data_IF_761019577746
#
_entry.id   IF_761019577746
#
_cell.length_a   1.000
_cell.length_b   1.000
_cell.length_c   1.000
_cell.angle_alpha   90.00
_cell.angle_beta   90.00
_cell.angle_gamma   90.00
#
_symmetry.space_group_name_H-M   'P 1'
#
loop_
_entity.id
_entity.type
_entity.pdbx_description
1 polymer ?
#
# COMPACT_ATOMS: atom_id res chain seq x y z
N UNK A 1 19.86 -13.45 10.53
CA UNK A 1 19.29 -12.65 9.32
C UNK A 1 18.80 -11.42 9.89
N UNK A 2 19.41 -10.41 9.74
CA UNK A 2 19.27 -9.27 10.09
C UNK A 2 18.23 -8.42 8.58
N UNK A 3 17.18 -7.97 8.87
CA UNK A 3 16.13 -6.67 8.35
C UNK A 3 17.02 -5.95 7.90
N UNK A 4 16.84 -4.62 6.36
CA UNK A 4 17.71 -4.02 5.96
C UNK A 4 16.67 -3.03 6.89
N UNK A 5 18.17 -2.36 7.02
CA UNK A 5 18.41 -0.78 7.87
C UNK A 5 17.09 0.16 6.45
N UNK A 6 15.99 -0.13 7.01
CA UNK A 6 15.13 1.44 6.77
C UNK A 6 15.68 2.62 7.59
N UNK A 7 16.66 3.74 6.88
CA UNK A 7 16.56 4.54 6.81
C UNK A 7 15.54 5.69 6.94
N UNK A 8 15.17 5.80 7.77
CA UNK A 8 14.10 7.15 8.34
C UNK A 8 14.61 8.19 7.07
N UNK A 9 13.43 8.38 6.02
CA UNK A 9 14.05 9.83 5.34
C UNK A 9 13.00 10.46 6.30
N UNK A 10 13.67 11.05 7.39
CA UNK A 10 12.95 12.23 8.24
C UNK A 10 12.54 13.47 7.01
N UNK A 11 11.82 13.53 6.49
CA UNK A 11 11.23 14.62 6.34
C UNK A 11 11.41 15.59 7.31
N UNK A 12 11.92 16.97 6.84
CA UNK A 12 12.09 18.23 8.01
C UNK A 12 10.13 18.58 7.86
N UNK A 13 9.66 18.65 8.81
CA UNK A 13 8.54 19.34 8.94
C UNK A 13 8.52 20.67 8.72
N UNK A 14 9.05 21.36 7.50
CA UNK A 14 8.92 22.78 7.36
C UNK A 14 7.78 23.48 7.89
N UNK A 15 7.83 24.16 9.14
CA UNK A 15 6.83 24.88 9.85
C UNK A 15 6.00 26.12 8.79
N UNK A 16 4.86 25.52 8.30
CA UNK A 16 4.37 26.79 7.16
C UNK A 16 3.54 26.82 7.76
N UNK A 17 3.78 28.56 8.60
CA UNK A 17 2.67 29.28 8.53
C UNK A 17 1.44 29.84 7.69
N UNK A 18 0.52 29.01 8.06
CA UNK A 18 -0.99 28.94 7.05
C UNK A 18 -1.30 30.48 7.64
N UNK A 19 -1.11 31.55 6.91
CA UNK A 19 -2.16 32.78 7.19
C UNK A 19 -3.58 31.86 5.81
N UNK A 20 -4.38 31.86 7.02
CA UNK A 20 -6.19 32.18 6.73
C UNK A 20 -6.44 33.15 6.20
N UNK A 21 -6.16 33.52 4.62
CA UNK A 21 -7.30 34.36 4.00
C UNK A 21 -7.65 33.91 2.42
N UNK A 22 -8.52 34.15 2.78
CA UNK A 22 -10.00 33.34 1.48
C UNK A 22 -10.09 32.23 1.39
N UNK A 23 -11.75 32.53 2.84
CA UNK A 23 -12.83 31.91 1.95
C UNK A 23 -14.08 32.72 2.02
N UNK A 24 -13.87 33.96 1.16
CA UNK A 24 -15.17 34.47 1.07
C UNK A 24 -16.41 33.61 -0.03
N UNK A 25 -17.75 33.60 0.84
CA UNK A 25 -18.94 33.43 0.04
C UNK A 25 -19.13 31.91 0.16
N UNK A 26 -19.57 31.33 1.47
CA UNK A 26 -20.68 30.26 1.93
C UNK A 26 -21.49 31.12 2.90
N UNK A 27 -22.65 31.82 2.13
CA UNK A 27 -24.33 32.27 2.77
C UNK A 27 -24.65 30.82 3.34
N UNK A 28 -24.82 30.91 4.92
CA UNK A 28 -25.44 30.19 5.67
C UNK A 28 -26.90 30.95 6.33
N UNK A 29 -27.87 31.00 5.70
CA UNK A 29 -29.06 31.71 6.44
C UNK A 29 -29.51 31.40 7.89
N UNK A 30 -29.89 32.56 8.66
CA UNK A 30 -30.05 32.57 10.10
C UNK A 30 -30.78 30.76 10.37
N UNK A 31 -30.26 30.56 11.81
CA UNK A 31 -31.25 29.67 12.70
C UNK A 31 -30.51 30.14 14.00
N UNK A 32 -31.06 31.60 14.77
CA UNK A 32 -30.47 31.89 15.88
C UNK A 32 -31.78 31.30 17.28
N UNK A 33 -31.45 31.47 18.17
CA UNK A 33 -31.66 30.77 20.01
C UNK A 33 -31.13 29.71 19.61
N UNK A 34 -30.43 28.86 20.92
CA UNK A 34 -30.23 29.65 22.25
C UNK A 34 -28.49 29.64 22.25
N UNK A 35 -28.13 31.02 22.47
CA UNK A 35 -26.86 31.55 23.23
C UNK A 35 -26.75 31.24 24.96
N UNK A 36 -26.32 30.50 25.26
CA UNK A 36 -25.36 30.31 26.50
C UNK A 36 -24.50 30.96 25.95
N UNK A 37 -24.29 32.20 26.70
CA UNK A 37 -22.93 33.07 26.82
C UNK A 37 -22.04 32.65 27.90
N UNK A 38 -21.35 31.61 27.58
CA UNK A 38 -20.23 31.78 29.08
C UNK A 38 -19.18 32.48 28.80
N UNK A 39 -19.25 33.73 29.31
CA UNK A 39 -18.35 34.66 29.05
C UNK A 39 -17.30 34.02 30.21
N UNK A 40 -16.18 33.18 29.34
CA UNK A 40 -14.99 32.32 30.13
C UNK A 40 -13.99 33.23 30.14
N UNK A 41 -13.54 33.84 31.11
CA UNK A 41 -12.41 34.78 31.32
C UNK A 41 -11.18 34.46 30.29
N UNK A 42 -10.24 35.33 30.20
CA UNK A 42 -9.04 34.17 29.23
C UNK A 42 -7.96 33.52 30.24
N UNK A 43 -8.12 33.40 31.32
CA UNK A 43 -7.31 32.55 32.13
C UNK A 43 -8.38 30.56 31.67
N UNK A 44 -9.59 30.80 31.65
CA UNK A 44 -10.61 29.63 31.49
C UNK A 44 -9.84 28.72 30.45
N UNK A 45 -10.04 29.59 29.18
CA UNK A 45 -9.40 28.79 27.71
C UNK A 45 -8.07 28.52 27.77
N UNK A 46 -7.26 29.29 28.15
CA UNK A 46 -5.45 28.47 28.59
C UNK A 46 -5.44 27.14 29.16
N UNK A 47 -6.24 27.04 29.98
CA UNK A 47 -6.71 25.75 30.86
C UNK A 47 -7.34 24.56 30.40
N UNK A 48 -8.44 25.39 29.51
CA UNK A 48 -8.51 23.80 28.39
C UNK A 48 -7.77 23.77 27.24
N UNK A 49 -7.48 24.54 26.94
CA UNK A 49 -5.72 23.79 25.56
C UNK A 49 -5.37 22.91 26.54
N UNK A 50 -4.64 23.81 27.89
CA UNK A 50 -3.46 22.50 28.39
C UNK A 50 -4.05 21.40 28.91
N UNK A 51 -5.22 21.38 29.46
CA UNK A 51 -5.83 19.93 29.48
C UNK A 51 -5.99 19.10 28.46
N UNK A 52 -5.87 19.96 27.05
CA UNK A 52 -6.33 18.74 25.92
C UNK A 52 -4.87 18.34 25.65
N UNK A 53 -4.00 19.26 25.59
CA UNK A 53 -2.53 19.08 25.37
C UNK A 53 -1.73 18.00 25.93
N UNK A 54 -2.56 18.31 27.57
CA UNK A 54 -1.71 17.09 28.41
C UNK A 54 -2.72 15.53 28.29
N UNK A 55 -4.02 15.70 27.96
CA UNK A 55 -4.44 14.67 27.60
C UNK A 55 -4.17 13.57 26.47
N UNK A 56 -3.23 14.73 25.08
CA UNK A 56 -2.80 14.31 24.02
C UNK A 56 -1.15 13.89 24.87
N UNK A 57 -0.70 14.72 25.23
CA UNK A 57 0.93 14.14 25.68
C UNK A 57 0.67 13.00 26.40
N UNK A 58 -0.27 12.78 27.50
CA UNK A 58 -0.90 11.20 28.38
C UNK A 58 -0.77 9.95 27.39
N UNK A 59 -1.66 10.54 26.54
CA UNK A 59 -2.50 9.16 25.38
C UNK A 59 -1.14 8.83 24.28
N UNK A 60 -0.32 9.85 24.15
CA UNK A 60 0.30 9.87 22.96
C UNK A 60 1.62 9.39 23.79
N UNK A 61 2.50 7.93 23.77
CA UNK A 61 3.23 7.57 24.23
C UNK A 61 4.63 9.05 24.07
N UNK A 62 4.62 9.64 24.69
CA UNK A 62 6.11 10.84 24.60
C UNK A 62 7.54 9.85 24.72
N UNK A 63 7.86 9.47 23.38
CA UNK A 63 9.18 8.87 23.38
C UNK A 63 10.31 8.24 24.30
N UNK A 64 10.37 7.79 25.03
CA UNK A 64 12.36 7.40 25.74
C UNK A 64 12.58 6.35 25.04
N UNK A 65 11.28 5.50 23.99
CA UNK A 65 12.05 4.35 23.10
C UNK A 65 12.78 4.67 22.22
N UNK A 66 12.63 5.62 21.33
CA UNK A 66 13.91 6.27 20.65
C UNK A 66 15.28 5.75 20.58
N UNK A 67 15.48 5.93 21.73
CA UNK A 67 17.19 4.98 22.07
C UNK A 67 17.50 3.85 21.98
N UNK A 68 15.99 2.74 22.21
CA UNK A 68 15.95 1.52 21.83
C UNK A 68 16.63 1.10 20.29
N UNK A 69 16.45 1.70 19.49
CA UNK A 69 16.78 1.60 18.14
C UNK A 69 17.84 1.29 17.51
N UNK A 70 19.51 1.07 18.43
CA UNK A 70 20.28 0.58 18.64
C UNK A 70 20.86 -1.27 18.15
N UNK A 71 19.64 -1.84 18.14
CA UNK A 71 19.56 -2.93 17.69
C UNK A 71 18.94 -3.24 16.69
N UNK A 72 19.59 -3.92 15.68
CA UNK A 72 19.05 -4.26 14.35
C UNK A 72 17.81 -5.00 14.35
N UNK A 73 16.46 -4.29 13.84
CA UNK A 73 14.84 -4.94 14.24
C UNK A 73 15.17 -6.88 13.72
N UNK A 74 14.60 -7.43 14.76
CA UNK A 74 15.13 -8.42 14.45
C UNK A 74 13.82 -8.90 13.43
N UNK A 75 13.98 -9.18 12.45
CA UNK A 75 13.11 -9.70 11.76
C UNK A 75 11.71 -10.62 12.55
N UNK A 76 10.47 -9.91 12.24
CA UNK A 76 9.81 -11.25 12.74
C UNK A 76 9.76 -12.94 12.07
N UNK A 77 10.18 -13.61 12.58
CA UNK A 77 10.19 -15.00 12.63
C UNK A 77 9.50 -15.64 11.52
N UNK A 78 7.78 -14.85 11.34
CA UNK A 78 7.00 -15.38 10.34
C UNK A 78 6.98 -14.75 9.48
N UNK A 79 7.50 -13.02 9.25
CA UNK A 79 7.77 -13.10 7.57
C UNK A 79 9.11 -13.28 7.05
N UNK A 80 10.44 -13.61 7.81
CA UNK A 80 11.21 -14.35 7.02
C UNK A 80 11.04 -15.80 6.82
N UNK A 81 10.12 -16.49 7.30
CA UNK A 81 9.68 -17.61 6.63
C UNK A 81 8.80 -17.66 5.56
N UNK A 82 8.18 -16.63 5.41
CA UNK A 82 7.21 -16.05 4.35
C UNK A 82 8.29 -15.69 2.82
N UNK A 83 9.24 -14.41 3.56
CA UNK A 83 10.34 -14.38 2.34
C UNK A 83 10.80 -15.16 1.81
N UNK A 84 11.27 -16.57 2.75
CA UNK A 84 12.44 -17.21 2.87
C UNK A 84 12.64 -18.04 1.05
N UNK A 85 11.20 -18.20 0.25
CA UNK A 85 11.06 -18.54 -1.12
C UNK A 85 11.25 -17.45 -1.77
N UNK A 86 11.24 -16.39 -2.10
CA UNK A 86 10.58 -14.98 -2.69
C UNK A 86 12.28 -14.70 -3.66
N UNK A 87 11.83 -14.52 -5.07
CA UNK A 87 13.06 -14.09 -5.56
C UNK A 87 14.03 -12.78 -5.04
N UNK A 88 13.50 -12.40 -4.70
CA UNK A 88 13.58 -10.85 -4.11
C UNK A 88 13.47 -10.51 -2.52
N UNK A 89 14.08 -11.23 -1.47
CA UNK A 89 14.03 -11.30 -0.38
C UNK A 89 13.74 -10.13 0.18
N UNK A 90 15.35 -9.06 0.38
CA UNK A 90 14.88 -7.50 0.59
C UNK A 90 13.71 -6.75 0.02
N UNK A 91 12.99 -7.10 -1.20
CA UNK A 91 12.05 -6.51 -1.34
C UNK A 91 10.68 -7.25 -0.66
N UNK A 92 10.11 -8.43 -0.44
CA UNK A 92 9.42 -9.28 0.25
C UNK A 92 9.62 -8.37 1.76
N UNK A 93 10.33 -8.62 2.48
CA UNK A 93 10.45 -7.70 3.99
C UNK A 93 9.89 -7.12 3.61
N UNK A 94 10.75 -5.94 3.16
CA UNK A 94 10.10 -4.10 2.96
C UNK A 94 8.47 -4.24 2.59
N UNK A 95 8.06 -4.69 2.20
CA UNK A 95 6.64 -4.55 1.27
C UNK A 95 6.09 -5.25 2.49
N UNK A 96 6.26 -6.38 3.16
CA UNK A 96 5.48 -7.16 4.59
C UNK A 96 5.37 -6.43 5.65
N UNK A 97 7.20 -5.57 6.05
CA UNK A 97 7.03 -4.65 7.25
C UNK A 97 6.32 -3.17 6.92
N UNK A 98 6.07 -3.05 5.38
CA UNK A 98 5.50 -1.81 5.34
C UNK A 98 3.68 -1.68 5.08
N UNK A 99 3.07 -3.07 5.68
CA UNK A 99 1.59 -3.39 5.94
C UNK A 99 1.88 -3.41 7.33
N UNK A 100 1.02 -2.18 8.04
CA UNK A 100 0.68 -2.90 9.51
C UNK A 100 -0.24 -4.03 9.57
N UNK A 101 -1.22 -4.30 9.05
CA UNK A 101 -1.60 -5.81 9.15
C UNK A 101 -0.89 -6.92 9.03
N UNK A 102 0.13 -6.81 8.25
CA UNK A 102 1.11 -8.27 8.38
C UNK A 102 1.73 -7.98 9.88
N UNK A 103 2.00 -6.41 10.33
CA UNK A 103 2.97 -6.86 11.39
C UNK A 103 1.87 -7.31 12.55
N UNK A 104 0.88 -6.88 12.49
CA UNK A 104 -0.32 -7.27 13.38
C UNK A 104 -0.73 -8.86 13.70
N UNK A 105 -0.31 -9.69 12.50
CA UNK A 105 -0.82 -11.01 11.71
C UNK A 105 -0.49 -11.83 12.58
N UNK A 106 -1.60 -12.43 13.51
CA UNK A 106 -1.25 -13.68 14.50
C UNK A 106 -0.56 -14.84 14.14
N UNK A 107 -0.63 -15.22 12.84
CA UNK A 107 0.27 -16.53 12.50
C UNK A 107 0.04 -16.63 10.76
N UNK A 108 1.29 -17.09 10.26
CA UNK A 108 1.67 -17.32 8.58
C UNK A 108 0.35 -17.08 7.82
N UNK A 109 -0.61 -17.56 7.98
CA UNK A 109 -1.74 -17.65 7.16
C UNK A 109 -2.35 -15.49 7.15
N UNK A 110 -2.32 -15.38 7.90
CA UNK A 110 -2.51 -13.92 8.28
C UNK A 110 -1.70 -12.89 7.56
N UNK A 111 -0.19 -13.38 7.41
CA UNK A 111 0.73 -12.74 6.84
C UNK A 111 0.60 -12.58 5.29
N UNK A 112 -0.14 -14.19 5.24
CA UNK A 112 -0.01 -14.29 3.96
C UNK A 112 -1.03 -13.93 2.67
N UNK A 113 -2.67 -13.81 3.65
CA UNK A 113 -3.74 -13.24 3.03
C UNK A 113 -3.23 -11.41 3.12
N UNK A 114 -2.67 -11.38 3.61
CA UNK A 114 -1.78 -9.96 3.69
C UNK A 114 -1.55 -9.19 2.61
N UNK A 115 -0.12 -10.34 1.84
CA UNK A 115 0.91 -10.48 0.91
C UNK A 115 -0.37 -10.56 -0.21
N UNK A 116 -1.14 -11.11 -0.35
CA UNK A 116 -2.13 -11.30 -1.23
C UNK A 116 -2.89 -10.19 -1.73
N UNK A 117 -3.37 -9.75 -0.98
CA UNK A 117 -3.84 -8.51 -0.78
C UNK A 117 -3.30 -7.32 -1.32
N UNK A 118 -1.90 -7.07 -1.01
CA UNK A 118 -0.85 -5.66 -1.01
C UNK A 118 -0.99 -6.17 -3.06
N UNK A 119 -0.82 -7.57 -3.04
CA UNK A 119 -0.24 -7.86 -4.94
C UNK A 119 -1.93 -7.14 -5.33
N UNK A 120 -2.67 -7.88 -5.15
CA UNK A 120 -3.99 -7.46 -5.11
C UNK A 120 -4.39 -6.03 -5.34
N UNK A 121 -3.77 -5.26 -5.03
CA UNK A 121 -4.18 -4.04 -4.87
C UNK A 121 -3.21 -3.08 -6.37
N UNK A 122 -1.90 -4.01 -5.65
CA UNK A 122 -0.97 -3.54 -7.10
C UNK A 122 -1.35 -3.71 -8.42
N UNK A 123 -1.85 -5.02 -8.69
CA UNK A 123 -2.62 -5.55 -9.75
C UNK A 123 -3.88 -4.56 -9.87
N UNK A 124 -4.43 -4.05 -9.29
CA UNK A 124 -5.38 -2.89 -9.88
C UNK A 124 -5.39 -1.78 -10.08
N UNK A 125 -3.99 -1.20 -9.25
CA UNK A 125 -3.19 0.12 -9.76
C UNK A 125 -2.47 -0.10 -11.40
N UNK A 126 -2.06 -1.05 -11.25
CA UNK A 126 -1.70 -1.46 -12.66
C UNK A 126 -2.41 -1.66 -13.95
N UNK A 127 -3.42 -2.19 -13.60
CA UNK A 127 -4.83 -1.86 -14.85
C UNK A 127 -5.18 -0.85 -14.81
N UNK A 128 -5.10 0.20 -13.65
CA UNK A 128 -5.80 1.42 -13.93
C UNK A 128 -4.94 2.58 -14.69
N UNK A 129 -3.46 2.16 -14.73
CA UNK A 129 -2.13 2.70 -15.34
C UNK A 129 -2.48 2.81 -16.84
N UNK A 130 -3.04 1.27 -17.35
CA UNK A 130 -2.87 0.66 -18.75
C UNK A 130 -4.47 1.45 -19.36
N UNK A 131 -5.24 1.31 -18.12
CA UNK A 131 -6.40 1.58 -18.47
C UNK A 131 -6.67 3.38 -19.04
N UNK A 132 -5.66 4.11 -18.28
CA UNK A 132 -5.28 5.44 -18.21
C UNK A 132 -4.32 6.04 -19.42
N UNK A 133 -3.66 5.21 -19.58
CA UNK A 133 -2.90 5.40 -20.99
C UNK A 133 -3.98 4.65 -22.53
N UNK A 134 -4.42 4.01 -22.16
CA UNK A 134 -5.40 3.59 -23.42
C UNK A 134 -6.52 4.75 -23.74
N UNK A 135 -6.71 5.38 -22.58
CA UNK A 135 -8.10 6.57 -22.43
C UNK A 135 -7.06 7.76 -22.62
N UNK A 136 -6.33 8.13 -22.95
CA UNK A 136 -5.23 9.38 -22.99
C UNK A 136 -5.80 10.17 -24.27
N UNK A 137 -5.67 11.42 -24.25
CA UNK A 137 -5.36 11.92 -25.69
C UNK A 137 -4.37 11.96 -26.08
N UNK A 138 -3.03 12.05 -25.86
CA UNK A 138 -1.88 11.68 -26.39
C UNK A 138 -1.79 10.38 -27.10
N UNK A 139 -2.35 9.44 -26.28
CA UNK A 139 -2.12 8.50 -26.69
C UNK A 139 -1.99 7.42 -28.12
N UNK A 140 -1.08 7.45 -28.69
CA UNK A 140 -1.75 7.02 -30.49
C UNK A 140 -2.72 5.59 -30.80
N UNK A 141 -3.05 5.91 -31.53
CA UNK A 141 -4.95 5.12 -31.38
C UNK A 141 -4.67 3.54 -31.71
N UNK A 142 -3.33 3.30 -32.56
CA UNK A 142 -2.91 1.93 -32.83
C UNK A 142 -2.61 0.99 -31.48
N UNK A 143 -2.06 1.81 -30.43
CA UNK A 143 -1.49 1.48 -29.22
C UNK A 143 -3.13 1.07 -28.09
N UNK A 144 -4.09 1.65 -28.51
CA UNK A 144 -5.05 1.96 -27.82
C UNK A 144 -5.39 0.15 -27.09
N UNK A 145 -5.57 -0.99 -28.27
CA UNK A 145 -5.46 -1.91 -28.33
C UNK A 145 -5.28 -2.77 -27.39
N UNK A 146 -3.81 -2.80 -27.82
CA UNK A 146 -3.03 -3.27 -26.71
C UNK A 146 -3.01 -3.11 -25.19
N UNK A 147 -3.16 -1.40 -24.99
CA UNK A 147 -3.13 -1.10 -23.23
C UNK A 147 -4.19 -1.67 -22.77
N UNK A 148 -5.68 -1.62 -23.90
CA UNK A 148 -6.94 -2.10 -22.96
C UNK A 148 -6.89 -3.45 -22.74
N UNK A 149 -6.33 -4.64 -23.35
CA UNK A 149 -5.79 -5.61 -23.16
C UNK A 149 -5.14 -6.19 -21.99
N UNK A 150 -4.10 -5.35 -22.21
CA UNK A 150 -2.77 -5.08 -20.71
C UNK A 150 -4.06 -4.54 -19.10
N UNK A 151 -4.66 -3.86 -19.72
CA UNK A 151 -5.61 -2.95 -18.14
C UNK A 151 -6.74 -4.66 -17.90
N UNK A 152 -7.38 -5.51 -18.78
CA UNK A 152 -7.99 -6.48 -18.61
C UNK A 152 -7.24 -7.60 -18.05
N UNK A 153 -5.77 -8.53 -18.48
CA UNK A 153 -4.87 -8.92 -17.97
C UNK A 153 -4.71 -8.82 -16.67
N UNK A 154 -4.19 -7.36 -16.17
CA UNK A 154 -4.03 -6.85 -15.07
C UNK A 154 -5.00 -6.83 -14.10
N UNK A 155 -6.52 -6.86 -14.80
CA UNK A 155 -7.33 -6.74 -13.43
C UNK A 155 -8.18 -7.93 -13.13
N UNK A 156 -7.59 -9.24 -14.42
CA UNK A 156 -7.63 -10.59 -14.26
C UNK A 156 -6.70 -11.10 -13.08
N UNK A 157 -5.85 -10.66 -13.15
CA UNK A 157 -4.43 -11.13 -12.39
C UNK A 157 -4.90 -10.34 -10.57
N UNK A 158 -5.49 -9.42 -10.21
CA UNK A 158 -6.05 -9.16 -9.55
C UNK A 158 -7.25 -9.97 -8.82
N UNK A 159 -8.23 -10.58 -9.69
CA UNK A 159 -9.14 -11.12 -9.44
C UNK A 159 -8.60 -12.44 -8.69
N UNK A 160 -7.32 -13.11 -9.44
CA UNK A 160 -6.32 -14.49 -9.31
C UNK A 160 -6.11 -14.16 -7.23
N UNK A 161 -5.72 -13.07 -7.10
CA UNK A 161 -5.34 -12.84 -5.79
C UNK A 161 -6.57 -12.69 -4.88
N UNK A 162 -7.30 -13.43 -4.88
CA UNK A 162 -8.72 -13.25 -4.17
C UNK A 162 -8.64 -14.32 -2.25
N UNK A 163 -8.55 -13.55 -1.22
CA UNK A 163 -8.68 -13.76 0.23
C UNK A 163 -9.21 -14.93 0.23
N UNK A 164 -10.30 -14.97 -0.11
CA UNK A 164 -11.78 -16.22 -0.16
C UNK A 164 -11.25 -17.37 -0.83
N UNK A 165 -10.72 -17.52 -2.00
CA UNK A 165 -10.51 -18.68 -2.74
C UNK A 165 -9.17 -19.61 -2.89
N UNK A 166 -8.34 -19.39 -1.91
CA UNK A 166 -7.15 -19.64 -2.04
C UNK A 166 -7.75 -20.84 -0.31
N UNK A 167 -8.37 -21.77 -0.95
CA UNK A 167 -8.64 -23.17 -0.43
C UNK A 167 -7.55 -24.16 -0.83
N UNK A 168 -6.75 -24.54 0.18
CA UNK A 168 -5.59 -25.22 -0.02
C UNK A 168 -5.36 -25.72 -1.67
N UNK A 169 -4.21 -26.43 -2.24
CA UNK A 169 -2.82 -26.81 -3.28
C UNK A 169 -3.32 -26.18 -4.72
N UNK A 170 -4.30 -25.10 -4.96
CA UNK A 170 -4.40 -24.21 -5.94
C UNK A 170 -3.77 -23.12 -6.08
N UNK A 171 -3.12 -22.34 -4.59
CA UNK A 171 -2.64 -20.91 -4.40
C UNK A 171 -1.81 -20.50 -5.39
N UNK A 172 -1.02 -21.47 -5.91
CA UNK A 172 0.23 -21.61 -6.69
C UNK A 172 -0.54 -21.31 -8.02
N UNK A 173 -1.53 -21.66 -7.98
CA UNK A 173 -1.66 -21.89 -9.80
C UNK A 173 -2.56 -20.37 -10.21
N UNK A 174 -3.40 -20.11 -9.10
CA UNK A 174 -3.70 -18.86 -9.15
C UNK A 174 -3.00 -17.71 -9.45
N UNK A 175 -1.60 -17.61 -8.29
CA UNK A 175 -0.65 -16.89 -8.43
C UNK A 175 0.14 -16.90 -10.03
N UNK A 176 0.13 -18.29 -10.29
CA UNK A 176 0.90 -18.70 -11.82
C UNK A 176 0.22 -17.50 -13.21
N UNK A 177 -0.95 -18.11 -13.03
CA UNK A 177 -2.17 -17.40 -13.84
C UNK A 177 -1.89 -15.83 -13.95
N UNK A 178 -1.98 -15.34 -12.61
CA UNK A 178 -1.76 -14.11 -12.97
C UNK A 178 -0.10 -13.45 -13.46
N UNK A 179 0.54 -14.63 -13.44
CA UNK A 179 2.13 -13.91 -14.12
C UNK A 179 1.84 -14.49 -15.73
N UNK A 180 0.96 -15.27 -16.28
CA UNK A 180 0.73 -15.63 -17.38
C UNK A 180 0.30 -14.81 -18.00
N UNK A 181 -0.97 -13.77 -17.07
CA UNK A 181 -1.76 -12.43 -17.57
C UNK A 181 -0.80 -11.35 -17.65
N UNK A 182 0.40 -11.19 -16.97
CA UNK A 182 1.05 -10.17 -17.24
C UNK A 182 2.09 -10.52 -18.69
N UNK A 183 2.10 -11.66 -18.38
CA UNK A 183 3.65 -12.20 -20.04
C UNK A 183 2.45 -11.99 -21.33
N UNK A 184 0.77 -12.02 -21.10
CA UNK A 184 0.08 -11.56 -22.12
C UNK A 184 0.19 -10.43 -22.34
N UNK A 185 0.42 -9.52 -21.61
CA UNK A 185 -0.17 -8.09 -21.74
C UNK A 185 1.62 -7.58 -22.49
N UNK A 186 2.24 -8.23 -22.00
CA UNK A 186 3.47 -7.97 -22.68
C UNK A 186 4.08 -8.78 -24.13
N UNK A 187 3.45 -9.51 -24.37
CA UNK A 187 3.31 -10.35 -25.83
C UNK A 187 2.51 -9.16 -26.59
N UNK A 188 1.31 -9.00 -26.17
CA UNK A 188 0.79 -7.84 -27.07
C UNK A 188 1.20 -6.59 -27.06
N UNK A 189 1.87 -5.93 -26.04
CA UNK A 189 2.78 -4.56 -26.19
C UNK A 189 3.88 -4.53 -27.41
N UNK A 190 4.52 -5.53 -26.86
CA UNK A 190 5.64 -6.14 -28.39
C UNK A 190 5.49 -6.42 -29.78
N UNK A 191 4.06 -6.97 -29.91
CA UNK A 191 3.38 -7.52 -31.34
C UNK A 191 2.94 -5.73 -31.64
N UNK A 192 2.38 -5.28 -31.11
CA UNK A 192 1.83 -4.01 -31.39
C UNK A 192 2.88 -3.08 -31.50
N UNK A 193 3.93 -3.07 -31.36
CA UNK A 193 5.32 -2.49 -31.13
C UNK A 193 4.82 -0.98 -30.28
N UNK A 194 4.47 -0.87 -29.02
CA UNK A 194 4.34 -0.14 -28.28
C UNK A 194 5.85 0.60 -27.18
N UNK A 195 5.68 1.55 -27.55
CA UNK A 195 7.22 2.28 -27.00
C UNK A 195 6.57 3.37 -25.78
N UNK A 196 6.29 2.78 -25.01
CA UNK A 196 5.80 3.70 -24.02
C UNK A 196 6.81 3.20 -22.88
N UNK A 197 7.88 4.84 -22.53
CA UNK A 197 8.59 4.43 -21.62
C UNK A 197 8.51 4.26 -20.31
N UNK A 198 7.30 4.08 -19.93
CA UNK A 198 6.74 3.68 -18.63
C UNK A 198 6.43 2.38 -18.44
N UNK A 199 5.66 2.08 -19.36
CA UNK A 199 5.72 0.42 -18.82
C UNK A 199 6.47 -0.34 -18.42
N UNK A 200 7.85 -0.68 -19.20
CA UNK A 200 8.66 -1.31 -18.97
C UNK A 200 8.73 -1.72 -16.95
N UNK A 201 9.06 -0.46 -16.81
CA UNK A 201 8.96 -0.28 -15.06
C UNK A 201 8.07 -0.23 -14.26
N UNK A 202 6.56 -0.55 -15.02
CA UNK A 202 5.28 -0.66 -13.69
C UNK A 202 5.36 -1.97 -13.90
N UNK A 203 5.23 -2.84 -15.44
CA UNK A 203 5.63 -4.29 -15.27
C UNK A 203 6.47 -4.72 -14.33
N UNK A 204 7.69 -4.35 -14.74
CA UNK A 204 8.77 -4.74 -13.75
C UNK A 204 8.36 -4.80 -11.91
N UNK A 205 7.83 -3.32 -12.04
CA UNK A 205 7.31 -3.27 -10.40
C UNK A 205 6.51 -4.29 -10.16
N UNK A 206 5.50 -4.71 -11.05
CA UNK A 206 4.09 -5.43 -10.16
C UNK A 206 4.81 -6.71 -10.41
N UNK A 207 5.37 -7.00 -10.84
CA UNK A 207 6.36 -8.42 -11.29
C UNK A 207 7.31 -8.77 -9.96
N UNK A 208 7.99 -7.44 -8.76
CA UNK A 208 8.73 -7.73 -8.00
C UNK A 208 7.28 -8.44 -6.69
N UNK A 209 6.15 -7.52 -6.55
CA UNK A 209 4.95 -7.42 -6.32
C UNK A 209 4.41 -9.01 -6.37
N UNK A 210 4.56 -9.48 -7.38
CA UNK A 210 3.98 -10.67 -7.92
C UNK A 210 5.21 -12.16 -7.16
N UNK A 211 5.94 -11.37 -6.81
CA UNK A 211 7.69 -12.40 -5.97
C UNK A 211 6.96 -12.51 -4.88
N UNK A 212 6.32 -11.72 -3.92
CA UNK A 212 5.94 -11.33 -2.82
C UNK A 212 4.49 -12.41 -2.56
N UNK A 213 3.72 -12.34 -3.28
CA UNK A 213 2.78 -13.04 -3.69
C UNK A 213 2.84 -14.78 -3.81
N UNK A 214 3.71 -15.14 -4.70
CA UNK A 214 4.32 -16.56 -4.61
C UNK A 214 4.45 -16.89 -4.02
N UNK A 215 5.92 -16.29 -3.24
CA UNK A 215 6.86 -16.93 -1.81
C UNK A 215 5.63 -17.24 -0.47
N UNK A 216 3.96 -16.11 -0.48
CA UNK A 216 3.08 -16.41 0.19
C UNK A 216 2.20 -17.61 0.07
N UNK A 217 2.29 -18.10 -1.45
CA UNK A 217 1.14 -18.99 -1.64
C UNK A 217 2.27 -20.31 -1.50
N UNK A 218 3.18 -20.55 -2.15
CA UNK A 218 4.19 -21.42 -1.50
C UNK A 218 4.37 -21.43 -0.31
N UNK A 219 4.48 -20.97 0.66
CA UNK A 219 4.08 -20.97 2.32
C UNK A 219 2.87 -21.40 2.72
N UNK A 220 1.70 -20.96 2.32
CA UNK A 220 0.51 -21.39 2.40
C UNK A 220 0.72 -23.06 2.10
N UNK A 221 0.45 -23.73 0.86
CA UNK A 221 0.70 -24.77 0.29
C UNK A 221 1.65 -25.98 1.21
N UNK A 222 2.73 -25.66 1.82
CA UNK A 222 3.73 -25.81 2.65
C UNK A 222 3.19 -26.01 4.20
N UNK A 223 2.14 -25.27 4.47
CA UNK A 223 1.70 -25.35 5.54
C UNK A 223 0.13 -26.36 5.49
N UNK A 224 -0.09 -26.59 4.37
CA UNK A 224 -0.89 -27.86 4.27
C UNK A 224 -0.20 -29.01 4.56
N UNK A 225 0.79 -29.38 3.79
CA UNK A 225 1.55 -30.49 3.65
C UNK A 225 1.85 -31.20 4.91
#
# INVERSE_FOLDING_TARGET
>A
MNCLTARAVVYPVALATLKLDVFSSIKWTAITHHLVSVTMGSSNRTLIFATIFLYLLLHFPSQPEARGLKSPAKCPKLLSQVCKTSQNYAFCVRVLMSNPLTLLAPNTKGIVVNALDIVRKESMKTSKFFDGLANGRGTVPAFKPALKECASDFKKASGLMNLKVLEGDFATMDVNYALDDARSCETKLSMDEVNIKSIPAIIKNWKNFYGVANAAALTLENLQN
#
